data_IF_005964842622
#
_entry.id   IF_005964842622
#
_cell.length_a   1.000
_cell.length_b   1.000
_cell.length_c   1.000
_cell.angle_alpha   90.00
_cell.angle_beta   90.00
_cell.angle_gamma   90.00
#
_symmetry.space_group_name_H-M   'P 1'
#
loop_
_entity.id
_entity.type
_entity.pdbx_description
1 polymer ?
#
# COMPACT_ATOMS: atom_id res chain seq x y z
N UNK A 1 2.33 -24.54 39.71
CA UNK A 1 3.06 -23.28 38.79
C UNK A 1 2.18 -22.18 38.64
N UNK A 2 2.40 -21.28 39.51
CA UNK A 2 1.84 -20.03 39.68
C UNK A 2 2.21 -19.28 38.18
N UNK A 3 1.68 -18.64 37.89
CA UNK A 3 0.96 -17.71 36.57
C UNK A 3 1.68 -16.34 37.44
N UNK A 4 2.47 -16.11 37.07
CA UNK A 4 2.87 -14.51 37.67
C UNK A 4 2.38 -13.45 36.44
N UNK A 5 1.14 -13.02 36.98
CA UNK A 5 0.65 -11.61 36.85
C UNK A 5 1.76 -10.74 36.11
N UNK A 6 1.78 -10.61 35.36
CA UNK A 6 2.87 -9.15 34.41
C UNK A 6 1.88 -8.13 34.76
N UNK A 7 1.85 -7.28 35.86
CA UNK A 7 0.97 -6.35 36.22
C UNK A 7 2.17 -5.20 36.11
N UNK A 8 2.33 -4.63 34.78
CA UNK A 8 3.16 -3.41 34.51
C UNK A 8 2.38 -2.58 34.99
N UNK A 9 3.34 -1.42 35.84
CA UNK A 9 2.80 0.40 36.40
C UNK A 9 2.66 0.87 34.98
N UNK A 10 1.92 1.89 35.26
CA UNK A 10 1.35 2.50 34.06
C UNK A 10 3.24 3.34 33.66
N UNK A 11 3.98 3.90 34.98
CA UNK A 11 4.81 4.83 34.78
C UNK A 11 6.10 3.69 34.43
N UNK A 12 6.15 2.28 34.54
CA UNK A 12 7.21 1.09 34.34
C UNK A 12 7.13 1.35 32.63
N UNK A 13 5.32 1.04 31.78
CA UNK A 13 5.32 1.49 30.64
C UNK A 13 5.57 2.89 30.10
N UNK A 14 5.40 3.81 30.25
CA UNK A 14 6.03 5.12 30.10
C UNK A 14 7.47 5.40 29.79
N UNK A 15 8.15 4.51 31.21
CA UNK A 15 9.72 4.44 30.97
C UNK A 15 9.97 3.47 29.69
N UNK A 16 9.46 2.42 29.53
CA UNK A 16 10.01 1.71 28.43
C UNK A 16 9.87 2.40 27.13
N UNK A 17 8.66 2.86 26.82
CA UNK A 17 8.68 3.47 25.68
C UNK A 17 8.83 4.52 25.60
N UNK A 18 9.20 5.23 26.07
CA UNK A 18 10.31 6.73 26.49
C UNK A 18 11.68 6.21 26.06
N UNK A 19 12.02 4.85 26.38
CA UNK A 19 13.46 4.50 26.00
C UNK A 19 13.33 3.57 24.54
N UNK A 20 12.68 2.88 24.47
CA UNK A 20 11.98 2.58 22.98
C UNK A 20 12.05 4.05 21.89
N UNK A 21 11.46 5.10 22.11
CA UNK A 21 11.36 6.61 21.36
C UNK A 21 12.69 6.66 20.70
N UNK A 22 13.55 6.68 22.25
CA UNK A 22 14.95 7.40 22.25
C UNK A 22 15.60 6.61 21.48
N UNK A 23 16.17 5.44 21.29
CA UNK A 23 16.43 4.53 20.82
C UNK A 23 15.91 4.36 19.29
N UNK A 24 14.52 4.86 18.61
CA UNK A 24 14.01 5.09 17.51
C UNK A 24 15.08 5.96 17.11
N UNK A 25 14.65 7.34 17.62
CA UNK A 25 15.74 8.71 17.57
C UNK A 25 16.83 8.88 17.30
N UNK A 26 17.75 7.89 18.18
CA UNK A 26 19.15 7.66 18.17
C UNK A 26 19.65 6.99 16.44
N UNK A 27 18.55 6.09 16.11
CA UNK A 27 18.81 5.27 14.99
C UNK A 27 18.51 5.99 13.85
N UNK A 28 17.53 6.63 13.88
CA UNK A 28 17.02 7.64 12.87
C UNK A 28 18.24 8.78 12.84
N UNK A 29 18.65 9.31 13.45
CA UNK A 29 19.97 10.20 13.59
C UNK A 29 21.17 9.61 13.17
N UNK A 30 21.12 8.61 13.39
CA UNK A 30 22.56 8.06 12.92
C UNK A 30 22.14 7.78 11.00
N UNK A 31 21.14 6.80 11.36
CA UNK A 31 20.83 6.86 9.62
C UNK A 31 20.46 8.01 8.89
N UNK A 32 20.53 9.19 9.52
CA UNK A 32 20.75 9.84 8.57
C UNK A 32 21.93 10.47 8.12
N UNK A 33 22.53 10.71 9.44
CA UNK A 33 24.35 10.89 9.48
C UNK A 33 24.76 10.06 8.13
N UNK A 34 24.85 8.88 8.12
CA UNK A 34 25.39 8.11 7.02
C UNK A 34 24.87 8.21 6.05
N UNK A 35 23.57 8.37 5.50
CA UNK A 35 22.82 8.95 4.26
C UNK A 35 23.54 10.43 3.71
N UNK A 36 23.47 11.25 5.13
CA UNK A 36 24.16 12.39 4.55
C UNK A 36 25.79 12.25 3.97
N UNK A 37 26.02 11.48 4.72
CA UNK A 37 27.90 10.94 4.32
C UNK A 37 27.94 10.32 2.97
N UNK A 38 27.09 9.43 2.58
CA UNK A 38 26.98 8.31 1.39
C UNK A 38 26.71 10.11 0.65
N UNK A 39 25.71 10.90 0.92
CA UNK A 39 25.42 11.64 -0.55
C UNK A 39 26.46 12.79 -0.54
N UNK A 40 27.00 12.93 0.13
CA UNK A 40 28.45 14.10 0.41
C UNK A 40 29.22 13.66 -0.51
N UNK A 41 30.04 11.70 -0.49
CA UNK A 41 30.64 11.29 -1.66
C UNK A 41 30.36 11.20 -2.61
N UNK A 42 28.94 11.18 -3.22
CA UNK A 42 28.12 10.80 -4.58
C UNK A 42 28.09 11.79 -4.96
N UNK A 43 27.53 12.85 -4.19
CA UNK A 43 27.70 14.98 -5.02
C UNK A 43 29.27 15.31 -5.29
N UNK A 44 29.91 14.45 -4.59
CA UNK A 44 31.64 15.01 -4.62
C UNK A 44 32.38 14.28 -5.98
N UNK A 45 31.56 13.38 -5.92
CA UNK A 45 31.79 12.22 -7.46
C UNK A 45 31.33 13.06 -8.62
N UNK A 46 30.35 12.79 -8.44
CA UNK A 46 29.26 13.93 -9.72
C UNK A 46 29.91 14.89 -10.28
N UNK A 47 30.55 15.95 -9.19
CA UNK A 47 30.91 17.04 -9.75
C UNK A 47 31.87 16.62 -10.36
N UNK A 48 32.97 15.94 -9.34
CA UNK A 48 34.34 15.24 -10.48
C UNK A 48 34.01 15.35 -11.48
N UNK A 49 33.27 14.14 -12.10
CA UNK A 49 32.92 13.70 -13.29
C UNK A 49 32.54 14.57 -14.33
N UNK A 50 31.68 15.44 -14.30
CA UNK A 50 31.22 16.61 -14.53
C UNK A 50 32.34 17.64 -14.89
N UNK A 51 33.33 18.15 -13.93
CA UNK A 51 34.97 19.49 -14.25
C UNK A 51 35.57 18.36 -15.13
N UNK A 52 35.49 17.00 -15.12
CA UNK A 52 36.46 16.36 -16.06
C UNK A 52 35.77 15.77 -17.57
N UNK A 53 34.63 16.26 -17.65
CA UNK A 53 33.90 16.44 -19.03
C UNK A 53 33.56 14.97 -19.24
N UNK A 54 33.56 13.74 -17.92
CA UNK A 54 33.08 12.73 -18.83
C UNK A 54 31.48 12.29 -19.08
N UNK A 55 30.44 12.89 -17.86
CA UNK A 55 29.29 13.22 -18.26
C UNK A 55 28.76 14.71 -18.17
N UNK A 56 27.47 15.10 -18.36
CA UNK A 56 27.32 16.29 -18.64
C UNK A 56 26.32 16.38 -17.84
N UNK A 57 25.75 17.55 -16.74
CA UNK A 57 24.21 17.73 -15.72
C UNK A 57 23.25 17.13 -16.43
N UNK A 58 22.89 17.46 -17.78
CA UNK A 58 21.63 17.04 -18.73
C UNK A 58 21.12 15.58 -18.56
N UNK A 59 22.84 14.53 -19.24
CA UNK A 59 22.40 13.25 -19.56
C UNK A 59 22.32 13.12 -17.76
N UNK A 60 23.06 13.48 -16.76
CA UNK A 60 22.92 12.82 -15.76
C UNK A 60 21.28 13.36 -14.74
N UNK A 61 20.84 14.00 -15.39
CA UNK A 61 19.45 14.33 -14.95
C UNK A 61 18.48 13.28 -15.49
N UNK A 62 18.13 13.16 -16.87
CA UNK A 62 17.52 12.03 -18.00
C UNK A 62 17.80 10.76 -17.14
N UNK A 63 18.98 10.11 -16.68
CA UNK A 63 19.34 8.76 -16.14
C UNK A 63 18.63 8.80 -14.69
N UNK A 64 18.89 9.86 -14.40
CA UNK A 64 18.44 10.21 -12.67
C UNK A 64 16.79 9.87 -12.49
N UNK A 65 16.13 10.44 -13.82
CA UNK A 65 14.27 10.09 -13.67
C UNK A 65 14.69 8.41 -13.97
N UNK A 66 14.80 8.19 -14.97
CA UNK A 66 14.38 6.56 -15.42
C UNK A 66 14.89 6.07 -13.88
N UNK A 67 16.15 5.99 -13.36
CA UNK A 67 16.39 5.27 -12.24
C UNK A 67 15.44 5.79 -11.08
N UNK A 68 15.30 6.80 -10.72
CA UNK A 68 14.20 6.69 -9.79
C UNK A 68 12.68 6.09 -9.85
N UNK A 69 12.39 6.03 -11.22
CA UNK A 69 11.22 4.86 -11.44
C UNK A 69 11.36 3.91 -11.28
N UNK A 70 12.76 2.92 -11.08
CA UNK A 70 12.91 1.88 -11.10
C UNK A 70 13.11 1.52 -9.72
N UNK A 71 13.94 2.42 -8.70
CA UNK A 71 13.84 2.00 -7.78
C UNK A 71 12.70 2.37 -7.03
N UNK A 72 11.71 3.38 -7.02
CA UNK A 72 10.08 3.10 -6.63
C UNK A 72 9.53 2.25 -6.79
N UNK A 73 9.41 1.45 -8.37
CA UNK A 73 9.18 -0.11 -8.27
C UNK A 73 9.83 -1.22 -7.09
N UNK A 74 10.80 -1.36 -7.21
CA UNK A 74 11.90 -2.61 -6.57
C UNK A 74 11.28 -2.10 -4.91
N UNK A 75 11.43 -0.54 -4.55
CA UNK A 75 11.12 -0.40 -2.98
C UNK A 75 9.70 -1.21 -2.53
N UNK A 76 8.65 -0.55 -3.72
CA UNK A 76 7.20 -1.16 -3.11
C UNK A 76 7.21 -2.55 -3.46
N UNK A 77 8.02 -3.48 -4.42
CA UNK A 77 8.20 -4.93 -4.50
C UNK A 77 8.39 -5.60 -3.07
N UNK A 78 9.65 -5.30 -2.89
CA UNK A 78 10.28 -5.68 -0.99
C UNK A 78 9.54 -4.88 -0.26
N UNK A 79 8.72 -4.57 -0.35
CA UNK A 79 7.83 -4.15 0.82
C UNK A 79 8.35 -2.78 1.47
N UNK A 80 9.29 -2.39 1.04
CA UNK A 80 10.00 -1.41 1.63
C UNK A 80 9.24 -0.03 1.76
N UNK A 81 8.82 0.59 2.90
CA UNK A 81 7.79 2.23 2.73
C UNK A 81 6.49 2.13 2.66
N UNK A 82 5.87 3.49 3.00
CA UNK A 82 4.35 3.26 3.64
C UNK A 82 3.76 3.45 2.24
N UNK A 83 3.54 2.99 1.63
CA UNK A 83 2.03 3.32 0.82
C UNK A 83 1.23 4.04 0.84
N UNK A 84 0.85 5.29 0.25
CA UNK A 84 0.23 5.90 0.23
C UNK A 84 -0.64 5.99 -1.25
N UNK A 85 -1.73 6.41 -1.24
CA UNK A 85 -1.97 6.65 -2.47
C UNK A 85 -1.89 7.92 -3.32
N UNK A 86 -1.24 7.86 -4.52
CA UNK A 86 -0.87 9.28 -5.11
C UNK A 86 -2.26 10.13 -5.42
N UNK A 87 -1.84 11.50 -5.20
CA UNK A 87 -2.95 12.42 -5.68
C UNK A 87 -4.32 11.79 -4.49
N UNK A 88 -4.07 12.39 -3.55
CA UNK A 88 -5.12 11.73 -2.12
C UNK A 88 -6.24 12.98 -2.49
N UNK A 89 -7.66 12.36 -3.06
CA UNK A 89 -8.82 13.31 -3.02
C UNK A 89 -9.92 12.81 -1.35
N UNK A 90 -10.82 14.21 -1.30
CA UNK A 90 -11.80 13.18 -0.09
C UNK A 90 -12.04 12.40 -0.89
N UNK A 91 -12.81 11.21 0.09
CA UNK A 91 -13.73 10.57 -0.40
C UNK A 91 -14.71 10.10 -0.27
N UNK A 92 -15.22 11.24 0.75
CA UNK A 92 -16.52 11.32 0.79
C UNK A 92 -17.71 12.46 0.10
N UNK A 93 -16.56 13.11 -0.51
CA UNK A 93 -16.92 14.14 -1.74
C UNK A 93 -16.51 13.27 -3.18
N UNK A 94 -16.46 12.35 -2.49
CA UNK A 94 -15.98 11.92 -4.29
C UNK A 94 -17.31 10.83 -4.75
N UNK A 95 -17.61 11.29 -6.43
CA UNK A 95 -18.54 10.76 -7.09
C UNK A 95 -18.28 9.52 -7.04
N UNK A 96 -19.58 8.70 -6.46
CA UNK A 96 -19.02 6.72 -6.56
C UNK A 96 -19.79 6.34 -7.97
N UNK A 97 -18.60 5.66 -8.54
CA UNK A 97 -19.13 5.02 -9.90
C UNK A 97 -20.63 3.90 -9.49
N UNK A 98 -21.75 3.94 -9.83
CA UNK A 98 -22.77 3.19 -10.11
C UNK A 98 -22.76 2.60 -10.23
N UNK A 99 -22.98 1.14 -10.15
CA UNK A 99 -22.81 -0.15 -10.82
C UNK A 99 -23.60 -1.49 -10.34
N UNK A 100 -24.72 -1.71 -10.80
CA UNK A 100 -25.36 -2.87 -10.57
C UNK A 100 -24.62 -4.03 -10.09
N UNK A 101 -24.00 -4.10 -9.00
CA UNK A 101 -23.50 -5.51 -8.12
C UNK A 101 -24.55 -6.49 -7.65
N UNK A 102 -25.77 -6.23 -7.62
CA UNK A 102 -26.71 -6.93 -6.90
C UNK A 102 -27.17 -8.21 -8.19
N UNK A 103 -26.64 -7.85 -10.00
CA UNK A 103 -27.28 -8.51 -10.59
C UNK A 103 -25.99 -9.58 -11.30
N UNK A 104 -24.72 -9.18 -10.74
CA UNK A 104 -23.28 -9.45 -10.93
C UNK A 104 -23.03 -10.58 -9.68
N UNK A 105 -23.18 -10.12 -8.57
CA UNK A 105 -22.87 -10.30 -7.54
C UNK A 105 -22.78 -12.13 -7.29
N UNK A 106 -23.46 -12.94 -7.89
CA UNK A 106 -23.19 -14.10 -7.89
C UNK A 106 -22.56 -15.42 -9.05
N UNK A 107 -22.40 -14.31 -10.11
CA UNK A 107 -20.77 -14.38 -10.79
C UNK A 107 -19.77 -14.09 -10.37
N UNK A 108 -19.79 -12.60 -10.17
CA UNK A 108 -18.35 -12.18 -9.82
C UNK A 108 -17.81 -12.72 -8.45
N UNK A 109 -18.64 -13.08 -7.71
CA UNK A 109 -18.48 -13.22 -5.80
C UNK A 109 -17.72 -12.19 -5.21
N UNK A 110 -17.39 -11.10 -5.76
CA UNK A 110 -17.10 -9.94 -4.72
C UNK A 110 -15.28 -9.45 -5.56
N UNK A 111 -15.51 -9.93 -6.60
CA UNK A 111 -13.89 -10.02 -7.53
C UNK A 111 -13.30 -8.76 -6.67
N UNK A 112 -13.86 -7.21 -6.95
CA UNK A 112 -13.44 -6.29 -6.18
C UNK A 112 -12.06 -6.03 -4.84
N UNK A 113 -13.19 -7.20 -4.28
CA UNK A 113 -12.47 -7.40 -2.80
C UNK A 113 -11.54 -8.14 -3.25
N UNK A 114 -10.70 -8.68 -3.86
CA UNK A 114 -9.93 -8.95 -4.32
C UNK A 114 -8.54 -8.13 -4.61
N UNK A 115 -8.77 -6.98 -5.30
CA UNK A 115 -8.09 -6.16 -5.72
C UNK A 115 -6.75 -5.61 -4.03
N UNK A 116 -5.37 -5.45 -4.78
CA UNK A 116 -4.84 -4.75 -4.13
C UNK A 116 -4.53 -3.40 -4.13
N UNK A 117 -4.52 -2.27 -3.25
CA UNK A 117 -4.11 -1.55 -3.36
C UNK A 117 -4.24 -0.30 -2.47
N UNK A 118 -3.09 0.71 -1.96
CA UNK A 118 -2.69 1.74 -0.99
C UNK A 118 -4.22 2.59 -0.71
N UNK A 119 -4.27 2.71 0.95
CA UNK A 119 -4.98 3.94 1.48
C UNK A 119 -4.54 5.17 1.47
N UNK A 120 -5.38 5.93 1.68
CA UNK A 120 -5.26 7.48 1.68
C UNK A 120 -5.57 7.59 3.18
N UNK A 121 -4.59 8.67 4.00
CA UNK A 121 -4.45 9.58 5.02
C UNK A 121 -5.72 9.44 5.57
N UNK A 122 -6.78 9.84 5.01
CA UNK A 122 -7.98 10.15 5.29
C UNK A 122 -8.41 8.84 5.93
N UNK A 123 -8.36 7.29 4.92
CA UNK A 123 -8.72 6.31 5.56
C UNK A 123 -7.78 5.52 6.67
N UNK A 124 -6.94 6.27 7.23
CA UNK A 124 -6.14 5.56 7.90
C UNK A 124 -6.68 6.29 9.23
N UNK A 125 -6.57 7.67 9.08
CA UNK A 125 -7.33 8.86 10.44
C UNK A 125 -8.60 8.39 11.28
N UNK A 126 -9.23 7.84 9.47
CA UNK A 126 -10.95 7.26 10.24
C UNK A 126 -10.89 6.38 11.03
N UNK A 127 -10.01 5.56 10.64
CA UNK A 127 -9.47 4.05 11.23
C UNK A 127 -11.15 3.61 11.39
N UNK A 128 -11.55 3.18 10.36
CA UNK A 128 -12.60 2.30 10.07
C UNK A 128 -11.76 1.46 9.02
N UNK A 129 -11.18 1.83 7.82
CA UNK A 129 -10.19 0.85 6.94
C UNK A 129 -9.23 -0.07 7.67
N UNK A 130 -9.01 -0.70 7.57
CA UNK A 130 -7.96 -1.98 8.01
C UNK A 130 -7.03 -2.16 6.98
N UNK A 131 -5.82 -1.91 7.41
CA UNK A 131 -4.00 -2.22 6.28
C UNK A 131 -3.74 -3.40 6.96
N UNK A 132 -2.34 -4.04 5.77
CA UNK A 132 -2.01 -4.84 5.60
C UNK A 132 -0.42 -4.58 7.10
N UNK A 133 -0.26 -5.13 8.10
CA UNK A 133 0.93 -5.08 9.28
C UNK A 133 2.14 -4.93 8.59
N UNK A 134 1.88 -6.24 7.73
CA UNK A 134 3.16 -6.70 7.25
C UNK A 134 3.50 -5.57 5.70
N UNK A 135 3.09 -5.08 5.17
CA UNK A 135 2.65 -4.28 4.07
C UNK A 135 2.19 -2.97 3.97
N UNK A 136 2.63 -1.95 5.27
CA UNK A 136 2.26 -0.58 5.65
C UNK A 136 1.48 -0.01 4.91
N UNK A 137 0.20 0.65 5.36
CA UNK A 137 -1.42 1.20 4.72
C UNK A 137 -1.97 0.62 3.09
N UNK A 138 -1.34 -0.96 3.04
CA UNK A 138 -1.97 -1.16 1.66
C UNK A 138 -3.38 -2.04 2.29
N UNK A 139 -4.53 -2.19 2.17
CA UNK A 139 -5.75 -3.10 1.77
C UNK A 139 -5.62 -4.49 2.83
N UNK A 140 -5.61 -4.49 3.90
CA UNK A 140 -5.71 -5.79 4.59
C UNK A 140 -6.65 -6.78 3.88
N UNK A 141 -5.68 -7.91 3.55
CA UNK A 141 -6.66 -9.44 3.31
C UNK A 141 -6.74 -10.41 4.22
N UNK A 142 -7.86 -10.97 4.16
CA UNK A 142 -7.63 -12.63 4.65
C UNK A 142 -6.98 -13.32 4.23
N UNK A 143 -7.06 -14.47 4.37
CA UNK A 143 -6.35 -16.09 4.59
C UNK A 143 -6.88 -15.88 2.78
N UNK A 144 -8.12 -16.06 2.38
CA UNK A 144 -8.52 -16.55 1.46
C UNK A 144 -8.50 -15.28 0.11
N UNK A 145 -7.37 -14.17 0.53
CA UNK A 145 -7.10 -13.26 -0.81
C UNK A 145 -8.12 -12.26 -0.39
N UNK A 146 -9.29 -12.08 0.39
CA UNK A 146 -10.52 -11.32 0.18
C UNK A 146 -9.91 -10.20 1.14
N UNK A 147 -10.47 -9.06 0.90
CA UNK A 147 -10.70 -7.53 1.84
C UNK A 147 -11.36 -7.70 3.22
N UNK A 148 -10.78 -7.89 4.44
CA UNK A 148 -11.05 -8.29 5.75
C UNK A 148 -12.80 -7.64 5.55
N UNK A 149 -12.88 -6.70 5.18
CA UNK A 149 -14.08 -5.79 5.00
C UNK A 149 -15.42 -6.87 4.68
N UNK A 150 -15.19 -7.97 3.79
CA UNK A 150 -15.90 -8.42 2.89
C UNK A 150 -16.62 -9.22 4.24
N UNK A 151 -18.09 -9.02 3.39
CA UNK A 151 -19.28 -10.41 4.59
C UNK A 151 -19.02 -11.51 3.70
N UNK A 152 -18.71 -12.52 4.21
CA UNK A 152 -18.41 -13.93 3.25
C UNK A 152 -19.51 -14.72 2.85
N UNK A 153 -20.72 -14.67 3.73
CA UNK A 153 -22.09 -15.01 3.11
C UNK A 153 -22.61 -14.59 2.69
N UNK A 154 -22.84 -13.17 2.36
CA UNK A 154 -23.65 -12.21 1.25
C UNK A 154 -22.51 -11.85 0.25
N UNK A 155 -21.52 -12.29 0.70
CA UNK A 155 -20.62 -11.19 -0.54
C UNK A 155 -20.83 -9.76 -0.46
N UNK A 156 -21.33 -9.23 0.54
CA UNK A 156 -21.46 -7.65 0.22
C UNK A 156 -20.54 -6.65 1.81
N UNK A 157 -19.88 -5.31 0.85
CA UNK A 157 -19.00 -4.77 1.70
C UNK A 157 -19.29 -3.98 3.73
N UNK A 158 -18.95 -4.75 4.59
CA UNK A 158 -19.47 -4.11 5.40
C UNK A 158 -19.42 -2.52 5.79
N UNK A 159 -18.73 -1.76 5.03
CA UNK A 159 -18.14 -0.71 4.97
C UNK A 159 -18.34 -0.02 3.95
N UNK A 160 -19.71 -0.16 3.28
CA UNK A 160 -19.77 0.58 1.94
C UNK A 160 -19.93 1.83 1.56
N UNK A 161 -20.20 2.75 3.18
CA UNK A 161 -20.48 4.18 2.98
C UNK A 161 -18.98 4.67 3.25
N UNK A 162 -17.94 3.66 3.98
CA UNK A 162 -16.78 4.45 4.44
C UNK A 162 -15.72 3.99 3.74
N UNK A 163 -15.80 2.96 2.17
CA UNK A 163 -15.44 2.38 0.99
C UNK A 163 -14.01 4.14 0.55
N UNK A 164 -13.27 3.08 0.03
CA UNK A 164 -11.99 4.25 -0.11
C UNK A 164 -11.88 4.60 -1.28
N UNK A 165 -11.36 5.42 -2.16
CA UNK A 165 -11.35 6.27 -3.36
C UNK A 165 -11.27 4.91 -4.19
N UNK A 166 -10.00 4.19 -4.18
CA UNK A 166 -10.00 3.02 -5.34
C UNK A 166 -11.33 2.45 -5.30
N UNK A 167 -11.93 1.31 -4.35
CA UNK A 167 -13.26 1.10 -3.90
C UNK A 167 -14.52 1.92 -4.96
N UNK A 168 -14.44 3.11 -4.48
CA UNK A 168 -15.58 4.40 -4.88
C UNK A 168 -15.70 4.26 -6.49
N UNK A 169 -13.94 4.64 -7.17
CA UNK A 169 -14.08 5.35 -8.36
C UNK A 169 -13.70 3.88 -9.35
N UNK A 170 -13.95 2.74 -9.17
CA UNK A 170 -13.33 1.41 -9.28
C UNK A 170 -14.79 0.89 -10.25
N UNK A 171 -14.64 1.34 -11.61
CA UNK A 171 -15.65 0.34 -12.66
C UNK A 171 -15.28 -0.81 -13.32
N UNK A 172 -16.49 -2.10 -12.78
CA UNK A 172 -16.12 -3.30 -12.74
C UNK A 172 -16.05 -3.90 -14.39
N UNK A 173 -17.07 -2.76 -14.87
CA UNK A 173 -17.64 -3.27 -16.38
C UNK A 173 -16.30 -2.75 -17.27
N UNK A 174 -15.33 -1.48 -17.50
CA UNK A 174 -14.22 -1.47 -18.29
C UNK A 174 -12.84 -2.62 -17.63
N UNK A 175 -12.84 -3.51 -16.82
CA UNK A 175 -11.94 -3.97 -15.99
C UNK A 175 -11.79 -6.01 -16.48
N UNK A 176 -11.17 -5.99 -17.91
CA UNK A 176 -10.66 -6.94 -18.36
C UNK A 176 -10.69 -8.26 -17.10
N UNK A 177 -9.85 -7.96 -16.19
CA UNK A 177 -9.88 -8.76 -15.27
C UNK A 177 -10.80 -9.12 -14.83
N UNK A 178 -11.79 -8.45 -14.77
CA UNK A 178 -12.90 -9.27 -14.14
C UNK A 178 -13.82 -9.89 -15.27
N UNK A 179 -14.36 -9.35 -16.11
CA UNK A 179 -15.25 -9.73 -17.01
C UNK A 179 -14.57 -9.15 -18.93
N UNK A 180 -14.86 -10.57 -19.58
CA UNK A 180 -14.26 -10.42 -20.97
C UNK A 180 -15.17 -9.63 -21.72
N UNK A 181 -16.53 -9.78 -21.54
CA UNK A 181 -18.06 -8.85 -21.32
C UNK A 181 -18.97 -8.89 -20.83
N UNK A 182 -18.53 -7.64 -20.57
CA UNK A 182 -19.47 -6.92 -19.03
C UNK A 182 -21.14 -6.86 -19.27
N UNK A 183 -21.51 -7.01 -20.55
CA UNK A 183 -22.40 -6.43 -21.00
C UNK A 183 -23.62 -7.88 -20.88
N UNK A 184 -22.93 -9.07 -21.64
CA UNK A 184 -23.37 -10.28 -21.98
C UNK A 184 -22.93 -11.18 -20.40
N UNK A 185 -22.31 -10.39 -19.27
CA UNK A 185 -22.17 -10.79 -18.03
C UNK A 185 -21.36 -12.12 -18.38
N UNK A 186 -19.92 -12.24 -19.17
CA UNK A 186 -19.64 -13.19 -19.21
C UNK A 186 -17.59 -13.12 -18.69
N UNK A 187 -17.59 -14.19 -17.34
CA UNK A 187 -16.29 -13.74 -16.81
C UNK A 187 -15.63 -13.66 -17.63
N UNK A 188 -14.03 -13.33 -17.08
CA UNK A 188 -12.86 -13.87 -17.52
C UNK A 188 -12.34 -15.44 -17.07
N UNK A 189 -12.21 -16.26 -17.55
CA UNK A 189 -11.95 -17.46 -17.40
C UNK A 189 -10.80 -17.71 -15.74
N UNK A 190 -9.72 -16.84 -16.04
CA UNK A 190 -8.28 -16.56 -15.76
C UNK A 190 -8.58 -15.76 -14.10
N UNK A 191 -9.95 -15.20 -14.17
CA UNK A 191 -10.02 -14.48 -12.59
C UNK A 191 -9.54 -15.52 -11.25
N UNK A 192 -9.78 -16.64 -11.12
CA UNK A 192 -9.10 -17.02 -10.15
C UNK A 192 -7.57 -16.99 -9.80
N UNK A 193 -6.65 -16.95 -11.20
CA UNK A 193 -5.55 -16.77 -11.11
C UNK A 193 -5.07 -16.19 -11.20
N UNK A 194 -5.64 -14.81 -11.20
CA UNK A 194 -4.81 -13.18 -11.26
C UNK A 194 -5.00 -12.86 -10.26
N UNK A 195 -5.49 -13.18 -8.82
CA UNK A 195 -5.46 -12.74 -7.46
C UNK A 195 -4.56 -13.96 -6.91
N UNK A 196 -4.01 -14.70 -7.28
CA UNK A 196 -2.88 -15.38 -6.62
C UNK A 196 -1.87 -14.54 -6.02
N UNK A 197 -1.16 -14.58 -4.61
CA UNK A 197 -0.28 -14.21 -4.37
C UNK A 197 0.63 -15.60 -4.77
N UNK A 198 1.88 -14.80 -5.27
CA UNK A 198 3.06 -15.81 -5.26
C UNK A 198 3.58 -15.93 -3.40
N UNK A 199 3.28 -16.93 -3.28
CA UNK A 199 3.74 -17.83 -1.60
C UNK A 199 4.95 -17.88 -1.91
N UNK A 200 5.70 -16.51 -1.30
CA UNK A 200 7.11 -16.40 -1.17
C UNK A 200 7.35 -17.71 -0.38
N UNK A 201 8.42 -18.38 -0.49
CA UNK A 201 8.89 -19.57 0.49
C UNK A 201 9.92 -18.62 1.60
#
# INVERSE_FOLDING_TARGET
MRLQDCNYTLEELREEVTLGLLYVHHQLGANTGKALEASSFLYALIELLIQRGIITEEELNEEKIAVAERLVGKFREIGMGAAFQEDEQDKHGFDCVQIDCESRMHLCKAACCKMNFALSRQDIEERIVRWDLGHPYMIAKDVDGYCVHLDKRTHTCRIWENRPVPCRAFDCRTDKRIWLDSEKMILNPKLPDIFKREQGD
#
